data_IF_623066091219
#
_entry.id   IF_623066091219
#
_cell.length_a   1.000
_cell.length_b   1.000
_cell.length_c   1.000
_cell.angle_alpha   90.00
_cell.angle_beta   90.00
_cell.angle_gamma   90.00
#
_symmetry.space_group_name_H-M   'P 1'
#
loop_
_entity.id
_entity.type
_entity.pdbx_description
1 polymer ?
#
# COMPACT_ATOMS: atom_id res chain seq x y z
N UNK A 1 10.09 16.99 12.14
CA UNK A 1 9.33 15.74 11.30
C UNK A 1 8.43 16.95 10.60
N UNK A 2 8.92 17.80 9.76
CA UNK A 2 7.98 18.78 9.29
C UNK A 2 7.67 18.35 7.78
N UNK A 3 7.92 17.51 6.70
CA UNK A 3 7.86 17.34 5.57
C UNK A 3 7.88 15.75 5.52
N UNK A 4 8.83 15.25 6.27
CA UNK A 4 9.33 13.86 6.03
C UNK A 4 8.41 13.23 7.39
N UNK A 5 7.03 12.65 6.48
CA UNK A 5 6.21 12.61 7.15
C UNK A 5 6.48 10.51 7.86
N UNK A 6 7.00 10.61 9.40
CA UNK A 6 6.58 9.16 10.06
C UNK A 6 5.31 8.99 10.66
N UNK A 7 4.72 7.69 10.57
CA UNK A 7 3.65 7.45 11.02
C UNK A 7 3.54 7.84 12.16
N UNK A 8 2.57 8.19 13.23
CA UNK A 8 2.85 8.21 14.31
C UNK A 8 1.51 7.23 14.75
N UNK A 9 1.21 6.85 16.40
CA UNK A 9 0.17 6.37 16.69
C UNK A 9 -1.20 6.26 16.06
N UNK A 10 -1.76 7.27 15.32
CA UNK A 10 -2.68 7.86 15.19
C UNK A 10 -2.97 7.62 13.39
N UNK A 11 -2.03 7.06 12.95
CA UNK A 11 -1.72 6.63 11.21
C UNK A 11 -1.17 5.56 10.81
N UNK A 12 -1.10 4.67 11.97
CA UNK A 12 -0.60 3.40 11.78
C UNK A 12 -2.07 2.38 11.91
N UNK A 13 -2.39 1.88 11.12
CA UNK A 13 -3.86 1.32 11.31
C UNK A 13 -4.06 -0.07 12.56
N UNK A 14 -4.66 -0.32 12.88
CA UNK A 14 -4.72 -1.62 13.58
C UNK A 14 -4.37 -2.98 13.16
N UNK A 15 -3.22 -3.78 13.13
CA UNK A 15 -2.78 -4.62 12.69
C UNK A 15 -2.89 -5.95 12.87
N UNK A 16 -3.71 -6.70 11.75
CA UNK A 16 -4.41 -8.21 12.16
C UNK A 16 -3.62 -9.16 11.23
N UNK A 17 -3.05 -10.15 11.98
CA UNK A 17 -2.25 -11.16 11.73
C UNK A 17 -2.49 -12.32 11.43
N UNK A 18 -1.93 -13.14 10.80
CA UNK A 18 -2.31 -14.85 10.72
C UNK A 18 -1.00 -15.55 10.02
N UNK A 19 -0.88 -17.01 10.80
CA UNK A 19 0.20 -17.45 10.85
C UNK A 19 -0.11 -18.83 10.17
N UNK A 20 0.98 -19.30 9.13
CA UNK A 20 0.70 -20.20 7.92
C UNK A 20 1.73 -21.03 8.37
N UNK A 21 2.52 -21.74 8.55
CA UNK A 21 4.11 -22.83 8.76
C UNK A 21 3.62 -23.71 7.67
N UNK A 22 5.00 -23.43 6.92
CA UNK A 22 5.69 -24.29 5.71
C UNK A 22 7.14 -24.12 6.20
N UNK A 23 8.02 -25.49 6.44
CA UNK A 23 9.55 -25.54 7.23
C UNK A 23 10.04 -25.02 5.49
N UNK A 24 11.15 -24.40 6.17
CA UNK A 24 12.48 -23.97 5.21
C UNK A 24 13.06 -25.98 4.94
N UNK A 25 13.92 -25.80 4.01
CA UNK A 25 14.90 -27.22 3.93
C UNK A 25 16.04 -26.94 4.89
N UNK A 26 16.43 -25.76 5.38
CA UNK A 26 17.51 -25.89 5.79
C UNK A 26 17.21 -26.60 7.53
N UNK A 27 17.94 -27.05 8.86
CA UNK A 27 18.15 -27.40 9.62
C UNK A 27 17.25 -26.47 10.79
N UNK A 28 16.40 -27.64 11.25
CA UNK A 28 15.24 -27.18 12.00
C UNK A 28 14.25 -25.83 11.16
N UNK A 29 13.78 -25.95 10.03
CA UNK A 29 12.88 -25.58 9.17
C UNK A 29 12.61 -23.91 9.06
N UNK A 30 13.65 -23.07 9.77
CA UNK A 30 13.19 -21.55 9.81
C UNK A 30 13.46 -20.74 8.54
N UNK A 31 12.61 -19.67 8.50
CA UNK A 31 12.68 -18.56 7.43
C UNK A 31 12.59 -17.18 7.84
N UNK A 32 13.45 -16.61 7.34
CA UNK A 32 13.52 -14.94 7.81
C UNK A 32 12.63 -14.38 7.49
N UNK A 33 11.61 -13.15 8.14
CA UNK A 33 10.53 -13.29 8.16
C UNK A 33 10.68 -11.38 8.70
N UNK A 34 11.54 -10.70 8.94
CA UNK A 34 11.92 -9.29 9.33
C UNK A 34 11.65 -8.33 8.00
N UNK A 35 11.48 -8.68 6.64
CA UNK A 35 10.86 -7.63 5.85
C UNK A 35 9.49 -7.68 4.94
N UNK A 36 8.75 -8.75 5.28
CA UNK A 36 7.56 -9.33 4.91
C UNK A 36 6.63 -8.28 4.93
N UNK A 37 6.65 -7.69 6.01
CA UNK A 37 5.83 -6.72 6.52
C UNK A 37 5.79 -5.39 5.44
N UNK A 38 7.40 -4.97 5.45
CA UNK A 38 7.82 -4.06 4.45
C UNK A 38 7.38 -3.86 3.48
N UNK A 39 7.56 -5.31 2.77
CA UNK A 39 7.44 -5.43 1.22
C UNK A 39 6.14 -5.43 0.38
N UNK A 40 5.58 -6.47 1.59
CA UNK A 40 3.80 -6.38 0.68
C UNK A 40 3.22 -5.75 1.41
N UNK A 41 3.40 -4.57 2.65
CA UNK A 41 2.79 -3.80 2.95
C UNK A 41 1.87 -2.63 1.55
N UNK A 42 3.17 -1.83 1.36
CA UNK A 42 3.25 -0.66 0.24
C UNK A 42 2.09 -0.98 -0.86
N UNK A 43 2.39 -1.91 -2.14
CA UNK A 43 1.86 -2.81 -2.56
C UNK A 43 0.38 -2.94 -2.34
N UNK A 44 0.05 -3.60 -1.31
CA UNK A 44 -1.03 -4.17 -0.73
C UNK A 44 -2.19 -2.78 -0.41
N UNK A 45 -1.39 -1.52 -0.47
CA UNK A 45 -2.39 -0.29 -0.24
C UNK A 45 -2.58 0.26 -1.13
N UNK A 46 -1.49 0.20 -2.16
CA UNK A 46 -1.72 0.90 -3.97
C UNK A 46 -2.93 0.23 -5.14
N UNK A 47 -2.88 -1.06 -4.33
CA UNK A 47 -3.52 -1.66 -5.18
C UNK A 47 -4.99 -1.44 -4.53
N UNK A 48 -5.16 -1.61 -2.78
CA UNK A 48 -6.61 -0.69 -2.72
C UNK A 48 -7.05 0.44 -3.40
N UNK A 49 -6.38 1.35 -3.10
CA UNK A 49 -6.26 2.73 -3.54
C UNK A 49 -6.84 2.26 -5.31
N UNK A 50 -5.96 1.79 -6.17
CA UNK A 50 -6.43 1.92 -7.42
C UNK A 50 -8.12 0.54 -7.67
N UNK A 51 -8.06 -0.50 -6.80
CA UNK A 51 -9.43 -1.10 -6.86
C UNK A 51 -10.47 0.25 -6.89
N UNK A 52 -10.38 0.61 -5.97
CA UNK A 52 -11.27 2.03 -5.31
C UNK A 52 -11.61 2.82 -6.00
N UNK A 53 -10.94 3.70 -6.87
CA UNK A 53 -10.69 4.21 -7.85
C UNK A 53 -10.70 3.41 -9.55
N UNK A 54 -11.02 2.69 -9.55
CA UNK A 54 -11.27 1.77 -10.64
C UNK A 54 -12.59 2.14 -11.51
N UNK A 55 -13.66 2.63 -11.00
CA UNK A 55 -15.03 2.92 -11.42
C UNK A 55 -14.63 4.33 -11.72
N UNK A 56 -14.03 4.98 -11.62
CA UNK A 56 -13.92 6.31 -12.05
C UNK A 56 -12.52 6.32 -13.71
N UNK A 57 -12.01 5.33 -13.87
CA UNK A 57 -10.86 5.04 -14.82
C UNK A 57 -9.36 5.81 -14.94
N UNK A 58 -9.43 5.62 -13.18
CA UNK A 58 -8.10 6.29 -12.73
C UNK A 58 -7.20 4.85 -12.17
N UNK A 59 -5.97 5.57 -12.30
CA UNK A 59 -4.72 4.47 -11.77
C UNK A 59 -3.78 5.27 -11.49
N UNK A 60 -3.50 4.85 -10.05
CA UNK A 60 -1.83 5.40 -9.81
C UNK A 60 -0.58 4.45 -9.95
N UNK A 61 0.09 5.54 -10.75
CA UNK A 61 1.41 5.02 -11.18
C UNK A 61 2.26 5.12 -10.38
N UNK A 62 2.30 6.20 -9.30
CA UNK A 62 3.53 6.91 -8.72
C UNK A 62 2.90 6.96 -7.58
N UNK A 63 4.57 7.09 -6.42
CA UNK A 63 4.24 7.30 -4.98
C UNK A 63 5.30 8.50 -5.02
N UNK A 64 4.83 9.26 -3.93
CA UNK A 64 3.54 8.96 -2.72
C UNK A 64 2.51 9.29 -3.42
N UNK A 65 1.37 8.23 -2.92
CA UNK A 65 -0.10 8.43 -3.04
C UNK A 65 -0.70 9.17 -2.25
N UNK A 66 -0.18 10.65 -2.23
CA UNK A 66 -0.73 11.50 -1.27
C UNK A 66 -2.23 12.18 -1.65
N UNK A 67 -2.81 12.50 -0.94
CA UNK A 67 -4.30 12.78 -1.18
C UNK A 67 -4.40 14.20 -1.83
N UNK A 68 -3.58 15.07 -2.21
CA UNK A 68 -3.41 16.01 -3.05
C UNK A 68 -3.20 15.31 -5.05
N UNK A 69 -2.05 14.47 -5.03
CA UNK A 69 -1.98 13.56 -6.02
C UNK A 69 -2.69 12.62 -6.49
N UNK A 70 -3.98 12.18 -5.31
CA UNK A 70 -5.20 11.46 -6.06
C UNK A 70 -6.42 12.31 -6.52
N UNK A 71 -6.47 13.29 -5.97
CA UNK A 71 -7.26 14.01 -6.10
C UNK A 71 -7.43 14.84 -7.63
N UNK A 72 -6.39 15.20 -7.61
CA UNK A 72 -5.77 16.02 -8.91
C UNK A 72 -6.25 14.67 -9.97
N UNK A 73 -5.34 13.35 -9.84
CA UNK A 73 -5.74 12.34 -10.85
C UNK A 73 -7.23 12.14 -10.62
N UNK A 74 -8.22 12.43 -10.39
CA UNK A 74 -9.79 11.80 -10.39
C UNK A 74 -9.86 13.49 -11.19
N UNK A 75 -9.70 14.33 -10.66
CA UNK A 75 -9.95 16.00 -11.52
C UNK A 75 -9.68 15.77 -13.16
N UNK A 76 -8.23 15.31 -13.57
CA UNK A 76 -7.95 15.25 -14.94
C UNK A 76 -8.97 13.94 -15.38
N UNK A 77 -9.18 13.06 -14.84
CA UNK A 77 -10.09 12.11 -15.35
C UNK A 77 -11.44 12.02 -15.89
N UNK A 78 -12.09 13.43 -14.69
CA UNK A 78 -13.30 13.83 -15.09
C UNK A 78 -13.69 15.07 -16.20
N UNK A 79 -12.12 15.55 -16.36
CA UNK A 79 -12.25 16.84 -17.32
C UNK A 79 -11.76 16.27 -18.58
N UNK A 80 -11.60 15.02 -19.01
CA UNK A 80 -11.22 14.54 -20.61
C UNK A 80 -12.68 14.06 -20.81
N UNK A 81 -13.42 14.34 -21.96
CA UNK A 81 -14.82 14.40 -22.57
C UNK A 81 -14.54 12.79 -23.01
N UNK A 82 -15.55 11.77 -22.23
CA UNK A 82 -15.18 10.16 -22.82
C UNK A 82 -15.42 9.59 -24.22
#
# INVERSE_FOLDING_TARGET
>A
FVDYLLPTATEVPPIEYGHVEVPGPGVGGYKGAGEGGAIGSTPAVINAINDALAPLGVTVTRLPATPAAIAALIEEASAEPR
#
